data_IF_038295775176
#
_entry.id   IF_038295775176
#
_cell.length_a   1.000
_cell.length_b   1.000
_cell.length_c   1.000
_cell.angle_alpha   90.00
_cell.angle_beta   90.00
_cell.angle_gamma   90.00
#
_symmetry.space_group_name_H-M   'P 1'
#
loop_
_entity.id
_entity.type
_entity.pdbx_description
1 polymer ?
#
# COMPACT_ATOMS: atom_id res chain seq x y z
N UNK A 1 -11.92 22.21 8.20
CA UNK A 1 -10.82 20.73 8.35
C UNK A 1 -10.64 20.85 6.63
N UNK A 2 -10.99 20.38 5.74
CA UNK A 2 -10.53 20.53 4.12
C UNK A 2 -9.11 21.18 4.06
N UNK A 3 -9.98 22.28 3.95
CA UNK A 3 -9.13 23.81 3.58
C UNK A 3 -7.58 23.73 4.20
N UNK A 4 -7.75 23.00 4.72
CA UNK A 4 -6.52 22.66 5.51
C UNK A 4 -5.33 21.67 5.72
N UNK A 5 -5.82 20.73 5.02
CA UNK A 5 -5.42 19.69 4.35
C UNK A 5 -4.63 19.59 2.85
N UNK A 6 -5.73 20.67 2.37
CA UNK A 6 -5.61 20.90 1.08
C UNK A 6 -4.06 21.78 0.56
N UNK A 7 -3.40 22.93 1.29
CA UNK A 7 -2.54 23.43 0.85
C UNK A 7 -1.60 23.59 0.30
N UNK A 8 -1.13 22.04 0.82
CA UNK A 8 -0.06 21.39 -0.18
C UNK A 8 -0.10 20.14 -1.00
N UNK A 9 -1.38 19.86 -0.78
CA UNK A 9 -2.11 18.60 -1.75
C UNK A 9 -1.94 18.94 -3.68
N UNK A 10 -1.51 18.90 -4.22
CA UNK A 10 -1.15 19.11 -5.73
C UNK A 10 -1.54 20.29 -6.48
N UNK A 11 -0.60 21.32 -7.00
CA UNK A 11 -1.03 21.95 -7.90
C UNK A 11 -2.46 21.76 -8.86
N UNK A 12 -3.39 22.21 -8.79
CA UNK A 12 -4.37 22.44 -9.90
C UNK A 12 -3.93 22.32 -11.15
N UNK A 13 -4.45 20.92 -12.14
CA UNK A 13 -4.16 20.76 -13.38
C UNK A 13 -3.89 22.03 -14.52
N UNK A 14 -3.18 22.93 -14.65
CA UNK A 14 -2.92 24.12 -15.47
C UNK A 14 -3.50 23.17 -16.70
N UNK A 15 -4.37 24.05 -17.02
CA UNK A 15 -5.20 23.95 -18.56
C UNK A 15 -4.01 24.04 -19.53
N UNK A 16 -3.87 22.95 -20.32
CA UNK A 16 -3.00 22.92 -21.57
C UNK A 16 -2.51 24.20 -22.51
N UNK A 17 -1.18 24.81 -22.23
CA UNK A 17 -0.50 25.56 -23.55
C UNK A 17 0.93 25.48 -23.09
N UNK A 18 1.75 25.13 -24.01
CA UNK A 18 2.60 25.07 -23.92
C UNK A 18 3.66 23.64 -24.35
N UNK A 19 4.11 23.48 -25.21
CA UNK A 19 4.36 22.13 -25.38
C UNK A 19 6.44 22.56 -25.38
N UNK A 20 6.62 22.40 -23.84
CA UNK A 20 8.10 22.05 -23.29
C UNK A 20 7.80 21.33 -21.97
N UNK A 21 8.75 20.56 -22.30
CA UNK A 21 9.59 19.68 -21.18
C UNK A 21 8.56 19.33 -19.77
N UNK A 22 7.71 19.95 -19.45
CA UNK A 22 7.25 19.92 -17.96
C UNK A 22 6.24 18.61 -18.03
N UNK A 23 6.31 17.99 -16.90
CA UNK A 23 5.84 16.64 -16.81
C UNK A 23 5.09 17.15 -15.58
N UNK A 24 3.34 17.05 -16.17
CA UNK A 24 2.43 17.73 -15.14
C UNK A 24 2.58 17.59 -13.65
N UNK A 25 3.42 17.24 -13.09
CA UNK A 25 3.74 16.90 -11.58
C UNK A 25 5.12 17.52 -11.11
N UNK A 26 5.75 17.39 -12.28
CA UNK A 26 7.44 17.75 -11.93
C UNK A 26 8.22 17.31 -10.69
N UNK A 27 8.66 18.23 -9.75
CA UNK A 27 9.27 18.30 -8.51
C UNK A 27 8.33 17.30 -7.41
N UNK A 28 7.25 17.80 -7.32
CA UNK A 28 6.03 17.18 -6.45
C UNK A 28 6.35 15.52 -6.64
N UNK A 29 6.29 14.96 -7.47
CA UNK A 29 6.22 13.67 -7.73
C UNK A 29 7.29 12.73 -7.95
N UNK A 30 7.78 11.93 -6.86
CA UNK A 30 8.88 11.34 -7.28
C UNK A 30 8.69 10.00 -7.38
N UNK A 31 9.38 9.53 -8.51
CA UNK A 31 9.40 7.69 -8.39
C UNK A 31 10.48 7.03 -8.01
N UNK A 32 9.91 6.25 -7.07
CA UNK A 32 10.44 5.38 -5.53
C UNK A 32 11.24 4.53 -7.23
N UNK A 33 9.63 3.43 -7.50
CA UNK A 33 10.77 2.42 -8.65
C UNK A 33 9.39 2.01 -9.55
N UNK A 34 10.06 1.76 -11.04
CA UNK A 34 9.01 1.31 -11.85
C UNK A 34 9.95 0.08 -12.35
N UNK A 35 10.32 -0.88 -11.50
CA UNK A 35 10.68 -2.27 -12.67
C UNK A 35 9.78 -3.75 -12.32
N UNK A 36 8.90 -3.36 -10.97
CA UNK A 36 7.94 -4.66 -11.03
C UNK A 36 6.66 -4.88 -11.89
N UNK A 37 6.63 -4.29 -12.76
CA UNK A 37 5.52 -4.59 -13.85
C UNK A 37 4.55 -3.19 -13.86
N UNK A 38 4.64 -2.32 -12.40
CA UNK A 38 3.64 -0.78 -12.30
C UNK A 38 5.08 0.04 -11.14
N UNK A 39 4.67 1.34 -11.82
CA UNK A 39 5.38 2.23 -10.86
C UNK A 39 5.07 2.41 -9.47
N UNK A 40 5.70 2.70 -8.43
CA UNK A 40 5.79 3.18 -6.89
C UNK A 40 5.80 4.53 -7.02
N UNK A 41 5.09 5.53 -6.42
CA UNK A 41 5.12 6.98 -6.59
C UNK A 41 5.66 7.67 -5.20
N UNK A 42 5.81 8.33 -5.00
CA UNK A 42 5.88 9.19 -3.26
C UNK A 42 5.60 10.55 -3.82
N UNK A 43 5.41 11.52 -3.10
CA UNK A 43 4.54 12.73 -3.04
C UNK A 43 4.70 13.33 -1.76
N UNK A 44 4.79 14.52 -1.40
CA UNK A 44 4.25 15.32 -0.45
C UNK A 44 2.16 15.45 -0.12
N UNK A 45 1.80 14.65 1.15
CA UNK A 45 0.13 14.55 1.01
C UNK A 45 -0.38 15.76 2.28
N UNK A 46 0.03 15.56 3.72
CA UNK A 46 -0.27 16.09 4.74
C UNK A 46 1.20 17.12 5.42
N UNK A 47 0.69 17.87 6.30
CA UNK A 47 1.66 18.75 6.80
C UNK A 47 1.92 17.88 8.06
N UNK A 48 3.02 18.64 8.99
CA UNK A 48 3.28 17.61 10.18
C UNK A 48 2.26 18.23 10.59
N UNK A 49 1.86 18.94 11.12
CA UNK A 49 0.28 19.81 12.05
C UNK A 49 -0.39 18.90 11.54
N UNK A 50 -0.97 18.60 10.54
CA UNK A 50 -2.01 17.87 10.33
C UNK A 50 -1.79 16.42 10.97
N UNK A 51 -0.38 15.79 10.34
CA UNK A 51 -0.01 14.41 10.95
C UNK A 51 -0.47 14.28 12.60
N UNK A 52 0.33 15.28 13.21
CA UNK A 52 0.26 15.45 14.50
C UNK A 52 -1.21 15.35 15.28
N UNK A 53 -1.95 16.40 14.84
CA UNK A 53 -3.21 16.13 14.94
C UNK A 53 -4.32 14.93 14.67
N UNK A 54 -4.04 14.85 13.51
CA UNK A 54 -4.69 13.11 13.56
C UNK A 54 -4.62 12.23 14.37
N UNK A 55 -2.96 12.46 14.74
CA UNK A 55 -2.59 11.26 15.59
C UNK A 55 -3.50 11.32 17.20
N UNK A 56 -3.16 12.67 17.75
CA UNK A 56 -4.24 13.29 18.69
C UNK A 56 -5.37 12.48 18.18
N UNK A 57 -6.47 12.59 17.36
CA UNK A 57 -7.83 12.18 17.27
C UNK A 57 -7.66 10.80 17.52
N UNK A 58 -6.64 10.49 16.92
CA UNK A 58 -6.83 8.85 16.50
C UNK A 58 -6.71 7.95 18.53
N UNK A 59 -5.57 8.54 19.16
CA UNK A 59 -5.20 8.12 20.33
C UNK A 59 -6.49 8.46 21.32
N UNK A 60 -7.04 9.44 20.88
CA UNK A 60 -8.15 9.98 21.86
C UNK A 60 -9.38 8.88 21.88
N UNK A 61 -9.89 8.85 20.77
CA UNK A 61 -10.79 7.68 19.62
C UNK A 61 -10.53 6.20 20.54
N UNK A 62 -9.38 5.80 20.38
CA UNK A 62 -8.82 4.47 20.76
C UNK A 62 -8.90 4.10 22.38
N UNK A 63 -8.58 5.31 23.06
CA UNK A 63 -8.69 5.57 24.53
C UNK A 63 -9.85 5.23 25.24
N UNK A 64 -11.09 6.47 24.38
CA UNK A 64 -12.31 6.28 24.91
C UNK A 64 -13.25 5.20 24.08
N UNK A 65 -13.10 5.12 23.13
CA UNK A 65 -14.31 4.23 22.57
C UNK A 65 -13.79 2.93 21.66
N UNK A 66 -12.09 2.27 22.64
CA UNK A 66 -11.95 1.22 22.03
C UNK A 66 -12.83 -0.21 21.77
N UNK A 67 -13.63 -0.43 22.57
CA UNK A 67 -14.68 -1.02 22.42
C UNK A 67 -16.13 -1.46 21.18
N UNK A 68 -15.74 -0.27 20.80
CA UNK A 68 -16.51 0.26 19.46
C UNK A 68 -16.05 0.67 18.13
N UNK A 69 -14.69 0.63 18.16
CA UNK A 69 -13.90 0.62 16.98
C UNK A 69 -13.35 -0.74 16.48
N UNK A 70 -13.50 -0.63 14.68
CA UNK A 70 -13.49 -1.73 13.98
C UNK A 70 -12.08 -2.23 13.94
N UNK A 71 -11.13 -3.22 13.90
CA UNK A 71 -9.85 -3.01 13.49
C UNK A 71 -10.14 -2.72 11.63
N UNK A 72 -9.00 -2.52 11.44
CA UNK A 72 -8.41 -1.79 10.53
C UNK A 72 -8.98 -2.39 9.07
N UNK A 73 -8.86 -3.43 9.18
CA UNK A 73 -9.02 -4.27 7.74
C UNK A 73 -8.88 -6.54 8.30
N UNK A 74 -9.06 -7.01 7.41
CA UNK A 74 -8.33 -8.25 7.96
C UNK A 74 -7.33 -8.84 8.21
N UNK A 75 -5.83 -7.84 7.84
CA UNK A 75 -5.13 -8.36 8.26
C UNK A 75 -4.12 -7.52 9.44
N UNK A 76 -4.62 -6.69 9.66
CA UNK A 76 -4.24 -6.21 10.88
C UNK A 76 -4.77 -5.78 11.99
N UNK A 77 -4.57 -6.14 13.61
CA UNK A 77 -5.46 -6.16 14.49
C UNK A 77 -5.65 -4.87 15.22
N UNK A 78 -3.88 -3.78 15.13
CA UNK A 78 -4.48 -2.47 15.70
C UNK A 78 -4.25 -1.45 14.81
N UNK A 79 -5.20 -0.21 14.95
CA UNK A 79 -5.65 0.55 14.45
C UNK A 79 -7.21 0.95 14.47
N UNK A 80 -7.67 1.92 13.44
CA UNK A 80 -8.80 2.10 13.20
C UNK A 80 -9.61 2.06 11.88
N UNK A 81 -10.61 2.04 11.52
CA UNK A 81 -11.34 2.81 10.39
C UNK A 81 -11.56 3.93 10.72
N UNK A 82 -11.05 4.96 9.55
CA UNK A 82 -11.48 6.11 9.94
C UNK A 82 -12.76 7.06 9.73
N UNK A 83 -13.81 6.28 9.12
CA UNK A 83 -14.85 6.47 8.65
C UNK A 83 -15.94 7.04 10.17
N UNK A 84 -15.24 5.67 10.97
CA UNK A 84 -15.83 5.97 12.57
C UNK A 84 -15.62 7.09 12.77
N UNK A 85 -15.13 8.00 12.98
CA UNK A 85 -14.59 9.06 13.76
C UNK A 85 -15.84 10.47 12.54
N UNK A 86 -16.43 9.99 11.70
CA UNK A 86 -17.04 11.19 10.81
C UNK A 86 -15.87 11.77 9.79
N UNK A 87 -14.33 10.98 9.54
CA UNK A 87 -14.01 12.17 8.39
C UNK A 87 -13.86 11.31 7.09
N UNK A 88 -14.72 10.48 7.01
CA UNK A 88 -15.97 10.08 5.62
C UNK A 88 -16.23 11.12 4.25
N UNK A 89 -16.88 12.04 4.73
CA UNK A 89 -16.71 13.25 3.97
C UNK A 89 -15.56 14.41 3.52
N UNK A 90 -14.77 14.24 4.56
CA UNK A 90 -13.17 15.05 4.35
C UNK A 90 -12.63 14.02 3.34
N UNK A 91 -12.31 12.40 3.55
CA UNK A 91 -12.04 11.37 3.02
C UNK A 91 -12.25 11.30 1.39
N UNK A 92 -13.26 11.51 1.51
CA UNK A 92 -14.19 11.43 -0.07
C UNK A 92 -13.37 12.71 -1.04
N UNK A 93 -13.47 14.08 -0.42
CA UNK A 93 -12.56 15.01 -1.17
C UNK A 93 -11.79 15.17 -1.29
N UNK A 94 -10.93 14.52 -0.14
CA UNK A 94 -9.28 14.59 -0.17
C UNK A 94 -9.62 13.28 -1.84
N UNK A 95 -10.01 12.25 -1.93
CA UNK A 95 -9.57 11.08 -2.85
C UNK A 95 -10.33 11.86 -4.41
N UNK A 96 -11.42 12.85 -4.68
CA UNK A 96 -11.91 13.32 -5.49
C UNK A 96 -11.72 14.40 -5.98
N UNK A 97 -10.69 15.21 -5.49
CA UNK A 97 -10.69 16.60 -5.38
C UNK A 97 -8.68 16.52 -5.87
N UNK A 98 -7.92 15.77 -5.53
CA UNK A 98 -6.72 15.77 -5.04
C UNK A 98 -6.05 14.10 -5.29
N UNK A 99 -6.25 12.87 -5.19
CA UNK A 99 -5.81 11.84 -5.31
C UNK A 99 -6.56 11.43 -6.45
N UNK A 100 -7.11 11.58 -7.30
CA UNK A 100 -8.33 10.70 -8.39
C UNK A 100 -7.54 11.67 -9.31
N UNK A 101 -7.36 13.09 -9.85
CA UNK A 101 -6.09 13.49 -10.50
C UNK A 101 -4.95 12.49 -10.96
N UNK A 102 -4.72 12.40 -9.99
CA UNK A 102 -2.57 12.01 -9.58
C UNK A 102 -2.40 10.35 -10.00
N UNK A 103 -3.65 9.73 -9.62
CA UNK A 103 -3.88 8.43 -9.48
C UNK A 103 -4.53 7.86 -11.46
N UNK A 104 -5.42 8.74 -11.75
CA UNK A 104 -5.37 8.94 -13.34
C UNK A 104 -4.37 9.21 -13.80
N UNK A 105 -3.63 10.54 -13.92
CA UNK A 105 -1.89 10.25 -14.28
C UNK A 105 -1.60 9.17 -14.16
N UNK A 106 -1.21 9.01 -13.34
CA UNK A 106 -0.31 7.86 -13.15
C UNK A 106 -0.77 6.15 -13.56
N UNK A 107 -2.00 5.68 -13.46
CA UNK A 107 -2.23 4.27 -13.63
C UNK A 107 -3.06 4.32 -14.55
N UNK A 108 -3.24 5.56 -15.83
CA UNK A 108 -4.57 5.58 -16.39
C UNK A 108 -5.64 4.99 -16.55
N UNK A 109 -6.63 3.98 -17.22
CA UNK A 109 -7.69 3.77 -16.92
C UNK A 109 -8.05 2.89 -15.36
N UNK A 110 -6.88 2.16 -14.96
CA UNK A 110 -6.88 1.73 -13.21
C UNK A 110 -6.73 2.43 -12.41
N UNK A 111 -6.62 3.54 -12.31
CA UNK A 111 -6.54 4.81 -11.79
C UNK A 111 -7.37 5.52 -12.06
N UNK A 112 -8.57 5.09 -12.99
CA UNK A 112 -9.61 6.70 -13.28
C UNK A 112 -10.43 6.60 -12.31
N UNK A 113 -12.01 7.45 -11.92
CA UNK A 113 -13.18 7.29 -11.56
C UNK A 113 -13.14 6.48 -10.21
N UNK A 114 -12.48 6.88 -9.40
CA UNK A 114 -12.65 5.85 -7.44
C UNK A 114 -13.98 6.57 -7.44
N UNK A 115 -14.96 6.02 -7.40
CA UNK A 115 -16.47 5.82 -6.74
C UNK A 115 -16.73 5.48 -5.20
N UNK A 116 -15.47 4.60 -4.73
CA UNK A 116 -15.67 3.99 -3.01
C UNK A 116 -14.15 4.45 -2.89
N UNK A 117 -14.40 4.07 -0.92
CA UNK A 117 -13.13 4.23 -0.67
C UNK A 117 -13.07 3.53 1.19
N UNK A 118 -11.80 2.58 1.26
CA UNK A 118 -12.03 2.09 2.50
C UNK A 118 -10.65 3.01 2.86
N UNK A 119 -10.88 3.70 4.21
CA UNK A 119 -9.81 4.76 5.11
C UNK A 119 -9.53 4.71 6.24
N UNK A 120 -8.32 3.86 6.66
CA UNK A 120 -8.29 3.19 7.55
C UNK A 120 -6.58 3.65 8.55
N UNK A 121 -6.20 4.00 9.98
CA UNK A 121 -5.07 3.29 10.04
C UNK A 121 -4.65 2.17 10.77
N UNK A 122 -3.46 2.15 10.37
CA UNK A 122 -2.95 1.14 11.36
C UNK A 122 -1.42 1.20 11.50
N UNK A 123 -1.61 0.31 13.06
CA UNK A 123 -0.59 0.98 14.15
C UNK A 123 0.37 -0.06 14.43
N UNK A 124 1.12 -0.11 14.39
CA UNK A 124 2.92 -0.38 14.44
C UNK A 124 3.29 -0.39 15.47
N UNK A 125 3.74 -1.24 16.95
CA UNK A 125 4.21 -0.98 17.79
C UNK A 125 4.73 -1.84 18.73
N UNK A 126 5.43 -2.50 19.35
CA UNK A 126 6.32 -3.75 19.95
C UNK A 126 5.18 -4.15 21.33
N UNK A 127 5.09 -5.58 20.67
CA UNK A 127 4.35 -6.03 21.73
C UNK A 127 2.68 -6.16 21.14
N UNK A 128 2.36 -5.23 19.77
CA UNK A 128 1.29 -5.41 19.36
C UNK A 128 1.98 -5.67 17.85
N UNK A 129 0.97 -5.26 16.77
CA UNK A 129 1.48 -5.75 15.18
C UNK A 129 2.69 -5.09 14.98
N UNK A 130 3.88 -6.02 14.60
CA UNK A 130 5.40 -5.13 14.43
C UNK A 130 5.27 -4.90 12.85
N UNK A 131 4.63 -5.38 12.31
CA UNK A 131 5.04 -5.54 11.00
C UNK A 131 3.78 -6.39 10.14
N UNK A 132 3.95 -6.33 8.49
CA UNK A 132 2.55 -7.30 7.77
C UNK A 132 3.60 -8.03 6.77
N UNK A 133 3.14 -8.79 6.67
CA UNK A 133 3.31 -10.46 5.82
C UNK A 133 3.20 -9.61 4.69
N UNK A 134 4.22 -10.26 3.01
CA UNK A 134 3.88 -9.81 1.75
C UNK A 134 2.78 -10.19 1.84
N UNK A 135 2.06 -8.99 1.02
CA UNK A 135 0.55 -8.96 0.18
C UNK A 135 0.14 -8.19 -0.80
N UNK A 136 -0.90 -8.24 -1.36
CA UNK A 136 -1.99 -7.09 -2.30
C UNK A 136 -2.83 -6.77 -1.70
N UNK A 137 -3.43 -5.59 -2.01
CA UNK A 137 -4.38 -4.87 -1.13
C UNK A 137 -5.80 -5.32 -1.99
N UNK A 138 -6.60 -5.28 -1.17
CA UNK A 138 -8.41 -5.43 -1.88
C UNK A 138 -8.76 -4.09 -2.91
N UNK A 139 -7.91 -3.22 -3.20
CA UNK A 139 -8.01 -1.74 -3.62
C UNK A 139 -7.61 -1.72 -4.79
N UNK A 140 -7.60 -0.63 -5.69
CA UNK A 140 -7.63 -0.89 -7.53
C UNK A 140 -6.48 0.00 -7.33
N UNK A 141 -6.10 1.07 -6.43
CA UNK A 141 -5.16 1.85 -6.31
C UNK A 141 -5.02 2.57 -4.52
N UNK A 142 -4.02 2.03 -3.88
CA UNK A 142 -3.46 2.58 -2.49
C UNK A 142 -2.87 3.63 -2.58
N UNK A 143 -3.03 4.63 -1.33
CA UNK A 143 -2.58 5.60 -0.74
C UNK A 143 -2.13 5.49 0.66
N UNK A 144 -0.99 5.57 0.79
CA UNK A 144 -0.21 5.13 1.87
C UNK A 144 0.75 6.04 2.87
N UNK A 145 0.42 7.34 3.80
CA UNK A 145 0.78 8.31 4.64
C UNK A 145 1.54 7.97 6.17
N UNK A 146 2.63 7.70 6.20
CA UNK A 146 3.31 8.10 7.31
C UNK A 146 2.72 9.06 8.14
N UNK A 147 2.35 8.85 9.41
CA UNK A 147 1.74 10.21 10.13
C UNK A 147 2.86 10.42 11.16
N UNK A 148 3.74 9.56 11.35
CA UNK A 148 5.17 9.72 12.09
C UNK A 148 4.63 8.64 13.64
N UNK A 149 5.03 9.48 14.45
CA UNK A 149 5.42 9.39 15.78
C UNK A 149 7.31 8.88 15.78
N UNK A 150 7.81 8.81 16.99
CA UNK A 150 9.19 7.92 16.85
C UNK A 150 8.99 6.36 16.67
N UNK A 151 10.12 6.49 15.76
CA UNK A 151 9.86 4.84 15.21
C UNK A 151 11.60 4.45 14.39
N UNK A 152 11.74 3.15 14.74
CA UNK A 152 12.85 2.69 13.65
C UNK A 152 12.87 1.46 13.07
N UNK A 153 13.09 0.95 12.10
CA UNK A 153 12.52 -0.06 11.22
C UNK A 153 11.57 0.51 10.47
N UNK A 154 10.68 -0.61 10.35
CA UNK A 154 9.46 -1.13 9.98
C UNK A 154 9.10 0.46 8.29
N UNK A 155 9.77 -0.59 7.32
CA UNK A 155 9.88 0.16 6.15
C UNK A 155 9.01 -0.37 5.18
N UNK A 156 8.45 -0.20 4.05
CA UNK A 156 7.87 -0.82 3.05
C UNK A 156 8.87 -1.35 2.02
N UNK A 157 8.61 -2.92 2.02
CA UNK A 157 9.25 -3.54 0.83
C UNK A 157 8.57 -3.99 -0.38
N UNK A 158 8.15 -3.34 -1.32
CA UNK A 158 7.71 -3.55 -2.51
C UNK A 158 8.28 -4.87 -3.63
N UNK A 159 7.57 -5.39 -3.73
CA UNK A 159 7.88 -6.77 -4.95
C UNK A 159 7.20 -6.35 -6.39
N UNK A 160 7.28 -7.47 -6.91
CA UNK A 160 6.43 -7.23 -8.39
C UNK A 160 5.14 -6.95 -8.48
N UNK A 161 4.37 -7.10 -9.35
CA UNK A 161 2.71 -7.12 -9.31
C UNK A 161 2.69 -8.71 -9.84
N UNK A 162 1.70 -8.92 -8.92
CA UNK A 162 1.42 -10.12 -8.97
C UNK A 162 1.16 -10.90 -10.49
N UNK A 163 1.20 -11.59 -11.16
CA UNK A 163 1.24 -11.98 -12.62
C UNK A 163 1.78 -11.21 -13.86
N UNK A 164 3.24 -10.87 -13.43
CA UNK A 164 4.01 -9.82 -13.83
C UNK A 164 5.09 -11.17 -13.59
N UNK A 165 6.10 -11.56 -14.87
CA UNK A 165 6.90 -12.39 -15.26
C UNK A 165 7.86 -12.10 -14.44
N UNK A 166 8.53 -10.91 -13.71
CA UNK A 166 9.69 -10.34 -12.81
C UNK A 166 8.89 -10.28 -11.52
N UNK A 167 7.76 -10.48 -11.13
CA UNK A 167 7.42 -10.38 -9.99
C UNK A 167 7.83 -10.61 -8.64
N UNK A 168 8.82 -11.87 -8.64
CA UNK A 168 9.73 -12.49 -7.91
C UNK A 168 11.33 -12.03 -8.04
N UNK A 169 11.25 -11.10 -8.93
CA UNK A 169 13.00 -10.47 -9.29
C UNK A 169 12.93 -9.25 -9.00
N UNK A 170 11.91 -8.84 -8.59
CA UNK A 170 11.89 -7.21 -8.37
C UNK A 170 11.82 -7.12 -6.85
N UNK A 171 12.28 -6.31 -6.03
CA UNK A 171 12.46 -5.28 -5.02
C UNK A 171 12.54 -4.41 -4.48
N UNK A 172 12.14 -3.28 -4.31
CA UNK A 172 12.35 -2.00 -3.45
C UNK A 172 11.97 -1.81 -2.12
N UNK A 173 12.98 -0.61 -1.15
CA UNK A 173 12.20 -0.69 -0.05
C UNK A 173 11.95 0.73 -0.20
N UNK A 174 11.42 1.27 0.33
CA UNK A 174 10.77 2.74 0.78
C UNK A 174 10.58 3.30 1.96
N UNK A 175 11.73 4.06 2.37
CA UNK A 175 11.54 4.29 3.37
C UNK A 175 10.21 5.98 3.59
N UNK A 176 10.07 5.45 5.22
CA UNK A 176 8.56 6.75 5.69
C UNK A 176 9.36 7.79 5.80
N UNK A 177 8.41 8.94 5.78
CA UNK A 177 8.65 10.09 5.52
C UNK A 177 7.48 10.90 6.22
N UNK A 178 7.06 11.64 7.30
CA UNK A 178 6.18 12.30 8.04
C UNK A 178 5.53 12.59 7.11
N UNK A 179 4.13 12.54 6.49
CA UNK A 179 3.42 13.23 5.89
C UNK A 179 3.58 12.81 4.63
N UNK A 180 4.42 12.31 3.86
CA UNK A 180 4.56 11.48 2.77
C UNK A 180 3.77 10.72 2.25
N UNK A 181 3.37 10.29 1.64
CA UNK A 181 2.38 9.73 0.91
C UNK A 181 3.32 8.62 -0.54
N UNK A 182 3.22 7.63 -0.25
CA UNK A 182 3.65 6.18 -1.32
C UNK A 182 2.04 6.05 -2.00
N UNK A 183 2.06 5.95 -3.23
CA UNK A 183 1.07 5.97 -4.00
C UNK A 183 1.82 4.36 -4.93
N UNK A 184 0.79 3.21 -5.09
CA UNK A 184 0.91 2.00 -5.99
C UNK A 184 -0.53 1.53 -6.27
N UNK A 185 -0.68 0.30 -7.36
CA UNK A 185 -1.59 -0.83 -7.44
C UNK A 185 -1.75 -1.18 -6.17
N UNK A 186 -3.30 -1.54 -5.76
CA UNK A 186 -3.27 -2.28 -4.87
C UNK A 186 -2.73 -3.62 -5.17
N UNK A 187 -2.80 -4.55 -6.28
CA UNK A 187 -2.17 -5.78 -6.85
C UNK A 187 -1.04 -5.92 -6.97
N UNK A 188 0.15 -4.41 -6.49
CA UNK A 188 1.69 -4.14 -6.32
C UNK A 188 1.74 -5.07 -5.29
N UNK A 189 2.14 -6.35 -4.95
CA UNK A 189 2.66 -6.96 -3.74
C UNK A 189 3.77 -6.24 -2.76
N UNK A 190 3.63 -6.03 -1.81
CA UNK A 190 4.02 -5.27 -0.63
C UNK A 190 3.88 -5.76 1.02
N UNK A 191 4.67 -5.44 1.52
CA UNK A 191 4.76 -6.07 3.04
C UNK A 191 5.45 -4.75 3.97
N UNK A 192 5.37 -4.74 5.16
CA UNK A 192 5.94 -3.26 5.78
C UNK A 192 6.75 -4.35 7.18
N UNK A 193 8.17 -4.17 7.22
CA UNK A 193 8.63 -4.80 7.57
C UNK A 193 8.97 -4.36 8.84
N UNK A 194 9.81 -5.12 10.14
CA UNK A 194 9.40 -5.04 11.42
C UNK A 194 9.81 -3.84 12.06
N UNK A 195 9.08 -3.28 13.24
CA UNK A 195 8.85 -2.30 14.07
C UNK A 195 10.74 -2.56 14.65
N UNK A 196 11.66 -2.14 14.64
CA UNK A 196 12.64 -2.02 15.97
C UNK A 196 12.72 -1.77 17.03
N UNK A 197 11.95 -0.09 16.80
CA UNK A 197 11.80 0.47 18.04
C UNK A 197 10.50 1.53 17.75
N UNK A 198 10.06 2.05 18.91
CA UNK A 198 8.50 3.17 19.09
C UNK A 198 7.77 2.82 18.58
N UNK A 199 6.86 3.37 17.97
CA UNK A 199 5.20 3.03 17.36
C UNK A 199 5.01 4.09 15.74
N UNK A 200 4.77 3.63 15.25
CA UNK A 200 4.37 3.95 13.60
C UNK A 200 2.89 3.61 13.71
N UNK A 201 2.53 5.35 12.59
CA UNK A 201 0.95 5.00 12.40
C UNK A 201 1.13 5.28 11.18
N UNK A 202 0.23 4.49 10.78
CA UNK A 202 -0.02 4.92 8.91
C UNK A 202 -1.41 5.47 8.79
N UNK A 203 -1.53 6.52 8.00
CA UNK A 203 -3.06 6.66 7.45
C UNK A 203 -3.05 5.63 5.83
N UNK A 204 -4.20 4.75 5.50
CA UNK A 204 -4.27 4.47 4.59
C UNK A 204 -5.54 4.34 3.94
N UNK A 205 -5.57 5.12 2.40
CA UNK A 205 -6.55 4.86 1.22
C UNK A 205 -6.84 3.90 0.74
N UNK A 206 -7.21 3.22 0.55
CA UNK A 206 -7.77 1.98 -0.53
C UNK A 206 -9.05 2.95 -1.60
N UNK A 207 -8.89 3.10 -3.01
CA UNK A 207 -9.61 3.77 -3.53
C UNK A 207 -9.93 2.32 -4.25
N UNK A 208 -11.45 2.22 -5.17
CA UNK A 208 -12.14 1.27 -5.49
C UNK A 208 -12.71 2.63 -6.61
N UNK A 209 -13.02 1.82 -7.77
CA UNK A 209 -13.80 2.13 -9.05
C UNK A 209 -14.32 1.27 -9.75
N UNK A 210 -15.67 0.72 -9.50
CA UNK A 210 -16.82 0.41 -10.08
C UNK A 210 -16.68 -0.16 -11.68
N UNK A 211 -16.55 1.08 -12.66
CA UNK A 211 -16.14 1.53 -13.76
C UNK A 211 -15.25 0.51 -13.93
N UNK A 212 -13.99 0.58 -13.58
CA UNK A 212 -12.88 -0.51 -13.91
C UNK A 212 -13.30 -1.90 -13.25
N UNK A 213 -13.76 -2.23 -12.41
CA UNK A 213 -14.12 -3.18 -11.73
C UNK A 213 -15.08 -4.43 -12.47
N UNK A 214 -15.83 -3.36 -13.41
CA UNK A 214 -16.66 -3.75 -14.82
C UNK A 214 -16.44 -3.96 -15.87
N UNK A 215 -15.09 -3.47 -16.21
CA UNK A 215 -14.26 -3.48 -17.45
C UNK A 215 -13.24 -4.76 -17.80
N UNK A 216 -13.80 -5.57 -19.16
CA UNK A 216 -13.15 -6.37 -19.83
C UNK A 216 -11.37 -6.45 -19.80
N UNK A 217 -10.91 -4.97 -19.64
CA UNK A 217 -9.86 -5.27 -19.15
C UNK A 217 -9.24 -5.61 -17.34
N UNK A 218 -9.99 -4.81 -17.00
CA UNK A 218 -9.92 -5.91 -15.48
C UNK A 218 -10.50 -7.18 -15.36
N UNK A 219 -11.33 -7.68 -15.93
CA UNK A 219 -11.59 -9.29 -16.27
C UNK A 219 -10.61 -10.17 -16.84
N UNK A 220 -10.33 -9.14 -17.58
CA UNK A 220 -8.80 -10.33 -18.96
C UNK A 220 -7.74 -10.26 -17.19
N UNK A 221 -7.43 -8.88 -16.51
CA UNK A 221 -6.29 -8.96 -15.72
C UNK A 221 -6.66 -10.09 -13.95
N UNK A 222 -7.73 -10.57 -14.00
CA UNK A 222 -8.16 -11.47 -13.24
C UNK A 222 -7.57 -12.53 -13.65
N UNK A 223 -8.26 -12.95 -14.62
CA UNK A 223 -7.92 -14.18 -15.82
C UNK A 223 -6.26 -14.26 -15.49
N UNK A 224 -6.13 -13.32 -16.12
CA UNK A 224 -4.08 -13.46 -15.99
C UNK A 224 -3.52 -14.08 -14.81
N UNK A 225 -4.10 -13.26 -13.59
CA UNK A 225 -3.47 -13.03 -12.67
C UNK A 225 -4.27 -15.05 -11.82
N UNK A 226 -5.02 -15.20 -11.90
CA UNK A 226 -4.89 -16.82 -11.78
C UNK A 226 -4.34 -17.79 -12.49
N UNK A 227 -4.22 -17.37 -13.42
CA UNK A 227 -3.05 -18.38 -14.64
C UNK A 227 -1.75 -18.03 -13.99
N UNK A 228 -1.26 -17.30 -13.20
CA UNK A 228 -0.01 -17.09 -12.70
C UNK A 228 0.01 -17.83 -10.78
N UNK A 229 -1.06 -17.79 -10.60
CA UNK A 229 -1.05 -18.62 -9.22
C UNK A 229 -1.47 -19.72 -9.57
N UNK A 230 -2.10 -20.29 -10.41
CA UNK A 230 -1.83 -21.87 -10.65
C UNK A 230 -0.31 -22.15 -11.09
N UNK A 231 0.46 -21.55 -11.20
CA UNK A 231 1.53 -22.11 -11.44
C UNK A 231 2.30 -22.72 -10.09
N UNK A 232 3.00 -23.60 -10.08
CA UNK A 232 3.51 -24.21 -8.70
C UNK A 232 4.89 -23.36 -8.39
N UNK A 233 4.51 -22.76 -6.69
CA UNK A 233 5.33 -21.91 -6.73
C UNK A 233 6.04 -22.49 -5.40
N UNK A 234 7.29 -23.26 -5.47
CA UNK A 234 8.26 -23.20 -4.35
C UNK A 234 8.44 -22.38 -3.25
N UNK A 235 8.45 -21.21 -3.70
CA UNK A 235 8.68 -20.36 -2.87
C UNK A 235 7.75 -19.49 -2.30
N UNK A 236 7.65 -19.53 -0.65
CA UNK A 236 6.80 -18.84 -0.06
C UNK A 236 7.33 -17.58 -0.23
N UNK A 237 6.33 -16.36 -0.42
CA UNK A 237 6.88 -14.94 -0.75
C UNK A 237 5.92 -13.89 0.40
N UNK A 238 5.85 -14.50 1.38
CA UNK A 238 5.55 -13.92 2.49
C UNK A 238 6.60 -13.03 3.24
N UNK A 239 6.30 -11.61 3.53
CA UNK A 239 7.23 -11.18 4.17
C UNK A 239 8.06 -11.77 5.20
N UNK A 240 7.73 -12.72 5.83
CA UNK A 240 8.12 -13.41 7.08
C UNK A 240 9.46 -14.78 6.33
N UNK A 241 9.42 -14.25 5.12
CA UNK A 241 10.96 -14.65 3.96
C UNK A 241 11.46 -13.77 3.65
N UNK A 242 11.80 -12.70 4.00
CA UNK A 242 12.30 -11.68 3.67
C UNK A 242 13.99 -12.04 2.57
N UNK A 243 14.78 -12.64 3.46
CA UNK A 243 15.77 -12.97 2.75
C UNK A 243 15.26 -14.09 1.20
N UNK A 244 14.23 -15.03 1.40
CA UNK A 244 14.10 -15.51 0.33
C UNK A 244 13.78 -14.89 -0.75
N UNK A 245 12.96 -13.60 -0.43
CA UNK A 245 12.96 -12.68 -1.65
C UNK A 245 13.73 -11.71 -2.29
N UNK A 246 14.78 -11.54 -1.06
CA UNK A 246 15.91 -10.58 -1.67
C UNK A 246 16.76 -11.33 -2.33
N UNK A 247 17.03 -12.49 -1.50
CA UNK A 247 18.18 -13.79 -2.82
C UNK A 247 17.59 -14.79 -3.75
N UNK A 248 16.07 -14.64 -4.00
CA UNK A 248 15.43 -15.33 -5.26
C UNK A 248 16.45 -14.97 -6.82
N UNK A 249 16.67 -15.77 -7.10
CA UNK A 249 17.17 -15.76 -8.37
C UNK A 249 16.68 -16.86 -9.27
N UNK A 250 15.95 -17.75 -9.16
CA UNK A 250 15.21 -18.58 -9.93
C UNK A 250 14.26 -19.70 -8.81
N UNK A 251 14.30 -20.60 -9.26
CA UNK A 251 13.66 -21.66 -8.69
C UNK A 251 15.11 -22.62 -7.74
N UNK A 252 14.32 -22.52 -6.18
CA UNK A 252 15.09 -22.62 -5.41
C UNK A 252 15.40 -24.19 -5.26
N UNK A 253 16.36 -24.89 -5.12
CA UNK A 253 16.34 -26.49 -5.48
C UNK A 253 15.72 -27.15 -3.75
N UNK A 254 14.95 -27.84 -3.37
CA UNK A 254 14.39 -28.78 -2.44
C UNK A 254 15.19 -28.36 -1.30
N UNK A 255 16.79 -28.72 -1.67
CA UNK A 255 17.40 -28.52 -0.70
C UNK A 255 17.99 -27.09 0.00
N UNK A 256 17.72 -26.18 -1.01
CA UNK A 256 18.13 -24.73 -0.69
C UNK A 256 16.69 -24.05 0.17
N UNK A 257 15.87 -24.78 -0.21
CA UNK A 257 14.41 -24.66 0.47
C UNK A 257 14.41 -25.02 1.62
N UNK A 258 15.01 -26.02 2.24
CA UNK A 258 14.96 -27.16 3.22
C UNK A 258 16.11 -26.07 4.61
N UNK A 259 16.96 -26.13 3.64
CA UNK A 259 18.35 -25.05 4.45
C UNK A 259 17.82 -23.75 4.99
N UNK A 260 16.28 -23.29 4.08
CA UNK A 260 15.81 -21.63 4.33
C UNK A 260 15.09 -21.45 5.90
N UNK A 261 14.43 -23.23 5.82
CA UNK A 261 14.25 -23.38 7.14
C UNK A 261 12.76 -23.55 7.36
N UNK A 262 11.69 -23.00 6.38
CA UNK A 262 10.26 -23.27 6.67
C UNK A 262 9.51 -23.45 5.50
N UNK A 263 9.83 -22.77 4.33
CA UNK A 263 8.90 -23.78 3.04
C UNK A 263 8.72 -24.53 2.86
N UNK A 264 9.36 -25.89 2.74
CA UNK A 264 8.49 -26.76 2.44
C UNK A 264 7.80 -27.52 3.67
N UNK A 265 8.20 -27.08 5.01
CA UNK A 265 7.33 -27.17 5.93
C UNK A 265 5.50 -26.57 5.70
N UNK A 266 5.32 -25.61 5.10
CA UNK A 266 4.49 -24.88 5.39
C UNK A 266 3.84 -24.83 3.80
N UNK A 267 4.44 -25.42 2.58
CA UNK A 267 3.99 -25.77 1.50
C UNK A 267 3.50 -27.29 1.43
N UNK A 268 4.24 -28.15 2.10
CA UNK A 268 3.77 -30.04 2.51
C UNK A 268 2.32 -29.88 3.70
N UNK A 269 2.47 -28.79 4.75
CA UNK A 269 1.84 -28.62 5.68
C UNK A 269 0.09 -27.94 5.31
N UNK A 270 -0.03 -26.73 4.28
CA UNK A 270 -0.88 -26.51 4.44
C UNK A 270 -1.07 -26.17 2.69
N UNK A 271 -1.00 -26.77 1.83
CA UNK A 271 -1.58 -26.01 -0.04
C UNK A 271 -2.45 -25.25 0.15
N UNK A 272 -3.19 -24.73 1.24
CA UNK A 272 -4.41 -23.59 1.17
C UNK A 272 -3.85 -22.16 1.62
N UNK A 273 -2.49 -22.18 2.46
CA UNK A 273 -1.84 -21.24 2.92
C UNK A 273 -0.79 -20.67 1.79
N UNK A 274 -0.71 -21.17 0.45
CA UNK A 274 -0.49 -20.37 -0.28
C UNK A 274 -0.57 -18.83 -0.44
N UNK A 275 0.54 -18.45 -0.12
CA UNK A 275 0.01 -16.49 -0.21
C UNK A 275 -1.10 -16.16 -0.97
N UNK A 276 -2.46 -16.10 -0.59
CA UNK A 276 -2.91 -16.15 -1.11
C UNK A 276 -4.11 -15.00 -0.32
N UNK A 277 -4.43 -13.50 -1.02
CA UNK A 277 -5.49 -13.07 -0.78
C UNK A 277 -5.02 -11.45 -0.82
#
# INVERSE_FOLDING_TARGET
>A
MAHSMAKRCAPKAQSRGDAGSDKPYGNFLKTECSGGGAGVYSFPCFTDDFCRKLVEEVKHAQAKYASKLSRPNGMNRFGMVLNQLGLEPAITELQQEYIRPLQEYLYGAEGADPDDHHCFIVRYKKGEDVGLDMHSDSSDITVNVCLGTDFKGSTLTFCGVLGHHKHRLFQHTYQHEIGRAVIHLGRQRHGADDLESGERLNFILWNTSSSWRQSDAYIELLMSRRRAEASPDLVCLSYTHDEDYTKFRGALSDDEAVKRGVMLNRVQSNPQNRCGH
#
